data_IF_114266628130
#
_entry.id   IF_114266628130
#
_cell.length_a   1.000
_cell.length_b   1.000
_cell.length_c   1.000
_cell.angle_alpha   90.00
_cell.angle_beta   90.00
_cell.angle_gamma   90.00
#
_symmetry.space_group_name_H-M   'P 1'
#
loop_
_entity.id
_entity.type
_entity.pdbx_description
1 polymer ?
#
# COMPACT_ATOMS: atom_id res chain seq x y z
N UNK A 1 -3.39 20.30 14.10
CA UNK A 1 -3.72 20.95 13.32
C UNK A 1 -5.82 21.09 13.49
N UNK A 2 -5.82 19.75 14.39
CA UNK A 2 -7.16 19.40 14.93
C UNK A 2 -8.15 20.45 14.92
N UNK A 3 -8.14 21.52 16.11
CA UNK A 3 -8.72 22.38 16.86
C UNK A 3 -9.24 23.30 15.56
N UNK A 4 -8.76 23.77 14.94
CA UNK A 4 -8.63 24.40 13.62
C UNK A 4 -9.94 23.66 12.78
N UNK A 5 -9.56 22.32 12.22
CA UNK A 5 -10.14 21.30 11.18
C UNK A 5 -11.74 21.13 11.83
N UNK A 6 -12.13 21.21 13.28
CA UNK A 6 -12.97 21.29 14.12
C UNK A 6 -14.12 22.52 13.88
N UNK A 7 -13.09 23.70 14.15
CA UNK A 7 -13.99 24.71 14.12
C UNK A 7 -14.83 25.17 12.86
N UNK A 8 -13.95 24.44 11.40
CA UNK A 8 -14.13 24.67 10.15
C UNK A 8 -15.33 23.48 9.77
N UNK A 9 -15.35 22.53 10.91
CA UNK A 9 -16.37 20.92 10.58
C UNK A 9 -15.50 20.43 9.41
N UNK A 10 -14.66 20.63 9.41
CA UNK A 10 -13.40 19.04 8.77
C UNK A 10 -13.03 18.38 9.21
N UNK A 11 -13.33 17.15 9.17
CA UNK A 11 -13.10 15.82 9.27
C UNK A 11 -11.35 15.58 9.14
N UNK A 12 -10.68 15.14 9.85
CA UNK A 12 -9.25 14.55 9.72
C UNK A 12 -9.09 13.27 10.21
N UNK A 13 -7.77 12.71 9.94
CA UNK A 13 -8.03 11.22 10.36
C UNK A 13 -5.94 11.36 9.86
N UNK A 14 -5.54 9.99 10.90
CA UNK A 14 -3.67 9.65 10.38
C UNK A 14 -3.89 8.25 10.47
N UNK A 15 -3.17 8.08 9.15
CA UNK A 15 -3.06 6.97 8.96
C UNK A 15 -1.96 6.00 10.11
N UNK A 16 -1.70 4.62 10.02
CA UNK A 16 -0.53 4.59 11.18
C UNK A 16 -0.60 2.69 10.77
N UNK A 17 0.70 2.29 10.95
CA UNK A 17 0.51 1.08 10.39
C UNK A 17 0.07 0.07 11.53
N UNK A 18 -0.52 -1.32 11.29
CA UNK A 18 -0.96 -1.96 12.02
C UNK A 18 -2.84 -1.75 11.98
N UNK A 19 -3.30 -0.35 11.12
CA UNK A 19 -4.76 -0.24 11.23
C UNK A 19 -5.00 -1.30 10.26
N UNK A 20 -6.01 -2.12 10.52
CA UNK A 20 -7.27 -3.19 9.81
C UNK A 20 -7.73 -2.01 8.40
N UNK A 21 -8.03 -3.17 7.58
CA UNK A 21 -8.58 -2.34 6.27
C UNK A 21 -9.94 -1.70 6.93
N UNK A 22 -11.02 -2.24 7.22
CA UNK A 22 -11.95 -0.96 7.80
C UNK A 22 -11.77 0.42 8.14
N UNK A 23 -10.32 0.09 9.32
CA UNK A 23 -10.14 2.22 9.89
C UNK A 23 -9.50 2.66 8.68
N UNK A 24 -8.67 1.73 7.92
CA UNK A 24 -8.11 2.79 6.28
C UNK A 24 -8.83 2.87 5.15
N UNK A 25 -10.04 2.58 5.31
CA UNK A 25 -11.27 2.75 4.70
C UNK A 25 -11.79 4.19 5.30
N UNK A 26 -12.01 3.91 6.92
CA UNK A 26 -13.22 4.96 7.45
C UNK A 26 -11.71 6.26 7.22
N UNK A 27 -10.59 5.99 7.86
CA UNK A 27 -9.41 6.97 7.50
C UNK A 27 -9.48 7.78 6.09
N UNK A 28 -9.34 7.17 4.90
CA UNK A 28 -9.11 7.77 3.82
C UNK A 28 -10.61 8.31 3.63
N UNK A 29 -11.80 8.65 4.22
CA UNK A 29 -13.09 9.15 3.57
C UNK A 29 -13.10 10.22 4.69
N UNK A 30 -12.19 10.50 5.38
CA UNK A 30 -12.18 11.89 6.14
C UNK A 30 -11.63 13.25 4.83
N UNK A 31 -11.84 14.40 4.95
CA UNK A 31 -11.35 15.18 4.36
C UNK A 31 -10.07 15.59 4.17
N UNK A 32 -9.11 15.83 5.16
CA UNK A 32 -7.66 15.56 5.40
C UNK A 32 -7.39 14.32 6.21
N UNK A 33 -6.46 13.92 5.36
CA UNK A 33 -5.62 12.29 5.98
C UNK A 33 -4.42 12.83 5.88
N UNK A 34 -3.30 12.69 6.72
CA UNK A 34 -2.59 12.38 7.29
C UNK A 34 -1.60 11.35 7.68
N UNK A 35 -0.54 10.80 7.44
CA UNK A 35 0.36 9.69 7.30
C UNK A 35 1.21 9.79 6.65
N UNK A 36 2.14 8.99 6.51
CA UNK A 36 4.00 8.62 6.73
C UNK A 36 3.21 7.91 4.72
N UNK A 37 3.93 8.62 4.15
CA UNK A 37 4.94 8.48 2.67
C UNK A 37 4.66 6.43 2.70
N UNK A 38 4.89 6.36 3.37
CA UNK A 38 5.23 4.16 3.40
C UNK A 38 3.92 3.51 3.25
N UNK A 39 3.21 4.76 3.90
CA UNK A 39 1.43 3.81 4.45
C UNK A 39 0.74 4.25 2.99
N UNK A 40 0.51 5.55 2.43
CA UNK A 40 0.17 5.50 1.39
C UNK A 40 0.37 5.12 0.01
N UNK A 41 1.88 4.69 0.14
CA UNK A 41 2.49 3.92 -1.34
C UNK A 41 2.03 2.57 -1.01
N UNK A 42 2.15 1.73 0.09
CA UNK A 42 1.72 0.53 0.60
C UNK A 42 0.10 0.15 0.32
N UNK A 43 -0.17 1.41 0.96
CA UNK A 43 -1.85 0.75 0.53
C UNK A 43 -2.24 1.13 -1.23
N UNK A 44 -1.80 2.21 -1.62
CA UNK A 44 -1.98 2.25 -3.08
C UNK A 44 -1.23 0.75 -3.54
N UNK A 45 -0.26 0.56 -3.20
CA UNK A 45 0.06 -1.07 -3.61
C UNK A 45 -0.79 -1.99 -3.78
N UNK A 46 -1.21 -2.22 -2.65
CA UNK A 46 -2.20 -3.10 -2.01
C UNK A 46 -3.50 -2.81 -2.48
N UNK A 47 -4.02 -1.82 -3.04
CA UNK A 47 -5.66 -1.32 -4.13
C UNK A 47 -4.96 -1.71 -4.92
N UNK A 48 -3.85 -1.56 -5.52
CA UNK A 48 -3.87 -2.24 -7.17
C UNK A 48 -3.24 -3.82 -7.15
N UNK A 49 -3.15 -4.31 -6.24
CA UNK A 49 -2.78 -5.92 -6.27
C UNK A 49 -3.87 -6.85 -5.35
N UNK A 50 -5.35 -5.93 -5.30
CA UNK A 50 -6.28 -6.36 -4.43
C UNK A 50 -7.02 -7.24 -5.70
N UNK A 51 -8.03 -8.56 -4.90
CA UNK A 51 -8.42 -9.53 -5.51
C UNK A 51 -9.80 -8.57 -5.54
N UNK A 52 -10.20 -9.23 -6.42
CA UNK A 52 -11.92 -8.34 -7.16
C UNK A 52 -13.28 -8.26 -5.92
N UNK A 53 -13.16 -9.46 -4.91
CA UNK A 53 -13.88 -9.22 -3.20
C UNK A 53 -13.07 -8.58 -2.12
N UNK A 54 -12.12 -7.58 -2.49
CA UNK A 54 -11.26 -7.29 -1.72
C UNK A 54 -11.82 -5.44 -1.46
N UNK A 55 -12.20 -5.07 -0.73
CA UNK A 55 -12.53 -3.34 -0.83
C UNK A 55 -10.80 -2.77 -0.64
N UNK A 56 -11.41 -1.48 -1.75
CA UNK A 56 -10.51 -0.48 -1.98
C UNK A 56 -10.66 0.68 -0.71
N UNK A 57 -9.31 0.68 -0.20
CA UNK A 57 -8.94 1.37 0.65
C UNK A 57 -8.59 2.95 0.56
N UNK A 58 -8.26 3.29 -0.60
CA UNK A 58 -7.94 4.37 -1.26
C UNK A 58 -9.04 5.02 -2.32
N UNK A 59 -9.44 6.44 -1.68
CA UNK A 59 -10.37 6.86 -2.92
C UNK A 59 -9.74 7.50 -4.32
N UNK A 60 -10.43 8.79 -4.60
CA UNK A 60 -9.26 8.98 -6.33
C UNK A 60 -8.42 10.17 -5.09
N UNK A 61 -6.96 10.09 -5.82
CA UNK A 61 -5.85 10.49 -5.70
C UNK A 61 -6.29 12.10 -5.95
N UNK A 62 -5.98 13.30 -5.17
CA UNK A 62 -6.69 14.50 -5.38
C UNK A 62 -5.55 15.34 -5.77
N UNK A 63 -5.23 15.42 -4.06
CA UNK A 63 -3.95 16.44 -4.15
C UNK A 63 -2.92 16.07 -2.85
N UNK A 64 -1.81 16.28 -2.71
CA UNK A 64 -0.89 15.44 -1.78
C UNK A 64 -0.22 16.98 -1.50
N UNK A 65 -0.07 17.17 -0.04
CA UNK A 65 0.90 17.94 0.73
C UNK A 65 1.84 17.50 1.11
N UNK A 66 3.06 17.21 0.79
CA UNK A 66 4.39 16.57 1.29
C UNK A 66 5.31 17.55 2.37
N UNK A 67 5.04 17.19 3.55
CA UNK A 67 6.56 17.86 4.51
C UNK A 67 7.93 17.01 4.20
N UNK A 68 8.81 18.02 4.28
CA UNK A 68 10.08 17.61 4.05
C UNK A 68 10.48 17.08 2.48
N UNK A 69 9.72 17.48 1.57
CA UNK A 69 10.02 17.21 0.37
C UNK A 69 11.02 16.54 -0.28
N UNK A 70 12.35 17.01 0.26
CA UNK A 70 13.47 17.06 -0.67
C UNK A 70 13.36 15.70 -0.08
N UNK A 71 13.72 15.29 1.64
CA UNK A 71 13.64 13.86 2.10
C UNK A 71 12.99 12.76 1.18
N UNK A 72 11.90 12.84 1.16
CA UNK A 72 10.47 12.03 0.29
C UNK A 72 10.70 11.78 -1.40
N UNK A 73 11.19 13.35 -2.13
CA UNK A 73 11.20 12.90 -3.25
C UNK A 73 12.53 12.80 -4.14
N UNK A 74 13.73 12.91 -3.40
CA UNK A 74 14.88 12.88 -3.52
C UNK A 74 15.78 11.85 -2.63
N UNK A 75 15.51 11.79 -1.78
CA UNK A 75 16.35 10.54 -0.72
C UNK A 75 15.88 9.08 -0.86
N UNK A 76 14.25 9.16 -0.49
CA UNK A 76 13.68 8.07 -0.16
C UNK A 76 13.13 7.36 -1.70
N UNK A 77 13.15 8.06 -2.81
CA UNK A 77 12.78 7.74 -3.94
C UNK A 77 14.06 7.19 -4.61
N UNK A 78 15.04 6.89 -4.44
CA UNK A 78 16.19 5.93 -4.74
C UNK A 78 15.84 4.83 -4.42
N UNK A 79 15.15 4.07 -4.16
CA UNK A 79 14.45 2.87 -3.74
C UNK A 79 13.42 2.38 -4.07
N UNK A 80 13.32 1.59 -4.95
CA UNK A 80 11.68 1.13 -4.98
C UNK A 80 10.79 0.98 -3.95
N UNK A 81 9.64 0.88 -3.56
CA UNK A 81 8.71 0.11 -2.67
C UNK A 81 8.08 -0.61 -3.65
N UNK A 82 7.76 -1.85 -2.81
CA UNK A 82 7.46 -3.47 -3.36
C UNK A 82 7.43 -4.15 -2.17
N UNK A 83 5.75 -4.74 -2.59
CA UNK A 83 5.42 -6.02 -2.00
C UNK A 83 6.01 -6.96 -2.21
N UNK A 84 6.32 -8.07 -1.39
CA UNK A 84 6.69 -9.55 -1.63
C UNK A 84 5.83 -10.37 -1.23
N UNK A 85 5.05 -11.41 -1.46
CA UNK A 85 4.50 -12.59 -1.19
C UNK A 85 5.44 -13.75 -1.61
N UNK A 86 4.89 -14.94 -0.74
CA UNK A 86 5.28 -16.13 -1.30
C UNK A 86 4.81 -16.28 -2.31
N UNK A 87 5.42 -17.17 -2.96
CA UNK A 87 4.71 -17.61 -4.23
C UNK A 87 4.15 -19.26 -4.10
N UNK A 88 2.92 -19.46 -4.17
CA UNK A 88 2.87 -20.67 -4.29
C UNK A 88 3.62 -21.90 -5.44
N UNK A 89 4.83 -21.68 -5.34
CA UNK A 89 4.69 -23.05 -6.20
C UNK A 89 4.10 -23.95 -6.36
N UNK A 90 3.70 -24.15 -7.64
CA UNK A 90 2.80 -25.59 -7.13
C UNK A 90 3.57 -26.99 -7.61
N UNK A 91 4.05 -27.76 -6.60
CA UNK A 91 5.15 -28.44 -6.20
C UNK A 91 4.59 -29.87 -7.30
N UNK A 92 5.48 -29.71 -8.12
CA UNK A 92 5.97 -30.45 -8.99
C UNK A 92 6.66 -30.65 -10.49
N UNK A 93 7.26 -29.33 -11.05
CA UNK A 93 7.53 -29.20 -12.11
C UNK A 93 8.38 -28.91 -12.24
N UNK A 94 9.80 -28.51 -11.19
CA UNK A 94 10.96 -28.81 -11.25
C UNK A 94 11.36 -29.83 -10.81
N UNK A 95 10.56 -30.62 -10.01
CA UNK A 95 10.83 -32.75 -9.89
C UNK A 95 10.63 -33.27 -11.45
N UNK A 96 9.27 -32.85 -12.15
CA UNK A 96 8.87 -33.24 -13.20
C UNK A 96 9.94 -33.25 -14.81
N UNK A 97 10.61 -31.76 -14.71
CA UNK A 97 11.53 -31.46 -15.27
C UNK A 97 12.79 -31.87 -15.13
N UNK A 98 13.43 -32.45 -13.86
CA UNK A 98 14.38 -32.82 -13.71
C UNK A 98 14.35 -34.36 -14.18
N UNK A 99 13.16 -35.08 -13.63
CA UNK A 99 12.90 -36.73 -13.74
C UNK A 99 12.88 -36.63 -15.43
N UNK A 100 12.28 -35.48 -16.09
CA UNK A 100 12.52 -36.18 -18.24
C UNK A 100 14.30 -35.45 -18.20
N UNK A 101 14.64 -34.67 -18.08
CA UNK A 101 16.05 -34.10 -17.97
C UNK A 101 17.20 -35.55 -17.46
N UNK A 102 16.58 -36.58 -16.99
CA UNK A 102 17.43 -37.85 -16.39
C UNK A 102 16.76 -38.87 -17.36
N UNK A 103 15.86 -38.18 -18.18
CA UNK A 103 15.50 -39.97 -18.85
C UNK A 103 16.13 -39.65 -20.44
N UNK A 104 16.71 -38.10 -20.58
CA UNK A 104 17.25 -38.23 -22.08
C UNK A 104 19.11 -37.87 -22.15
N UNK A 105 19.07 -37.72 -20.67
CA UNK A 105 20.52 -38.03 -20.49
C UNK A 105 21.18 -39.20 -19.99
#
# INVERSE_FOLDING_TARGET
MNPIYEYLNITNSFIQNDQTVDEKISSYNNDVVYGNNNEFCFDYLRDNLRSINTPKMQNELNVAIIDEADSVLIDESRSPLGISGPVKTPFNYSNFVMKLLKIYL
#
